data_IF_229859653197
#
_entry.id   IF_229859653197
#
_cell.length_a   1.000
_cell.length_b   1.000
_cell.length_c   1.000
_cell.angle_alpha   90.00
_cell.angle_beta   90.00
_cell.angle_gamma   90.00
#
_symmetry.space_group_name_H-M   'P 1'
#
loop_
_entity.id
_entity.type
_entity.pdbx_description
1 polymer ?
#
# COMPACT_ATOMS: atom_id res chain seq x y z
N UNK A 1 41.09 0.18 11.94
CA UNK A 1 40.19 -0.87 12.60
C UNK A 1 39.54 -0.35 13.92
N UNK A 2 40.38 0.40 14.43
CA UNK A 2 39.66 0.89 15.87
C UNK A 2 37.53 1.18 15.79
N UNK A 3 36.99 1.89 14.52
CA UNK A 3 36.22 2.22 13.93
C UNK A 3 34.95 1.07 14.17
N UNK A 4 35.53 0.39 13.15
CA UNK A 4 34.80 -0.69 12.63
C UNK A 4 34.68 -1.83 14.24
N UNK A 5 35.49 -1.93 14.99
CA UNK A 5 35.74 -2.55 16.46
C UNK A 5 34.23 -2.00 16.88
N UNK A 6 34.13 -0.85 17.18
CA UNK A 6 33.25 0.19 18.30
C UNK A 6 32.06 -0.14 17.31
N UNK A 7 31.46 0.01 16.32
CA UNK A 7 30.24 -0.26 15.32
C UNK A 7 30.29 -1.70 15.40
N UNK A 8 31.26 -2.52 15.29
CA UNK A 8 31.14 -4.16 15.53
C UNK A 8 30.20 -4.22 16.72
N UNK A 9 30.74 -4.02 18.07
CA UNK A 9 30.54 -3.99 19.54
C UNK A 9 29.07 -3.06 19.59
N UNK A 10 28.73 -1.99 19.20
CA UNK A 10 27.51 -1.12 19.01
C UNK A 10 26.44 -2.15 18.65
N UNK A 11 26.50 -2.34 17.51
CA UNK A 11 25.54 -3.49 16.26
C UNK A 11 25.13 -4.84 17.59
N UNK A 12 26.02 -5.01 18.26
CA UNK A 12 26.18 -6.65 18.59
C UNK A 12 25.46 -6.12 20.22
N UNK A 13 25.60 -5.29 21.25
CA UNK A 13 25.01 -4.82 22.19
C UNK A 13 23.24 -4.37 21.68
N UNK A 14 23.01 -3.72 20.62
CA UNK A 14 21.89 -2.95 19.90
C UNK A 14 21.46 -4.82 19.70
N UNK A 15 21.58 -5.02 19.39
CA UNK A 15 20.91 -6.42 18.98
C UNK A 15 20.35 -7.26 20.72
N UNK A 16 21.64 -7.48 21.44
CA UNK A 16 21.14 -8.18 22.75
C UNK A 16 20.36 -7.32 23.58
N UNK A 17 19.90 -6.17 23.65
CA UNK A 17 18.87 -5.49 23.81
C UNK A 17 17.59 -5.85 23.36
N UNK A 18 17.44 -5.51 21.86
CA UNK A 18 16.43 -6.16 20.64
C UNK A 18 16.17 -7.51 21.21
N UNK A 19 16.81 -8.51 21.32
CA UNK A 19 16.68 -10.04 21.87
C UNK A 19 15.42 -9.69 23.18
N UNK A 20 16.16 -9.27 24.40
CA UNK A 20 15.83 -9.25 25.20
C UNK A 20 14.29 -8.31 25.26
N UNK A 21 14.41 -7.32 24.99
CA UNK A 21 12.89 -6.70 24.71
C UNK A 21 11.98 -7.11 24.01
N UNK A 22 11.98 -7.86 22.46
CA UNK A 22 11.08 -8.62 22.01
C UNK A 22 10.34 -9.28 22.85
N UNK A 23 11.26 -10.01 23.73
CA UNK A 23 10.68 -11.45 24.79
C UNK A 23 9.66 -10.70 25.35
N UNK A 24 10.81 -9.80 25.93
CA UNK A 24 10.04 -9.61 27.82
C UNK A 24 8.61 -8.62 27.23
N UNK A 25 8.60 -8.01 26.81
CA UNK A 25 7.49 -6.51 26.38
C UNK A 25 6.44 -7.15 25.85
N UNK A 26 5.11 -6.63 26.31
CA UNK A 26 3.96 -6.91 25.74
C UNK A 26 3.69 -6.85 24.60
N UNK A 27 3.24 -7.55 23.61
CA UNK A 27 3.00 -7.18 21.91
C UNK A 27 2.23 -5.72 22.34
N UNK A 28 2.82 -5.00 21.07
CA UNK A 28 2.11 -3.85 20.88
C UNK A 28 1.03 -3.80 20.26
N UNK A 29 -0.37 -2.87 20.29
CA UNK A 29 -1.42 -2.74 19.47
C UNK A 29 -1.07 -2.84 17.66
N UNK A 30 -1.59 -3.62 16.72
CA UNK A 30 -1.34 -3.45 15.62
C UNK A 30 -1.83 -1.70 15.52
N UNK A 31 -1.01 -1.09 13.93
CA UNK A 31 -1.55 0.19 13.60
C UNK A 31 -2.64 -0.25 12.88
N UNK A 32 -3.58 0.77 13.30
CA UNK A 32 -4.97 1.01 13.35
C UNK A 32 -5.55 1.35 11.87
N UNK A 33 -6.35 0.53 10.80
CA UNK A 33 -7.16 0.69 9.87
C UNK A 33 -8.20 1.35 10.47
N UNK A 34 -7.69 2.97 9.50
CA UNK A 34 -8.97 4.01 10.22
C UNK A 34 -9.61 4.67 8.37
N UNK A 35 -9.44 3.79 7.38
CA UNK A 35 -9.86 4.49 6.25
C UNK A 35 -9.80 3.15 5.28
N UNK A 36 -10.57 2.75 4.70
CA UNK A 36 -10.40 2.04 3.20
C UNK A 36 -11.23 2.58 2.50
N UNK A 37 -10.86 2.78 0.74
CA UNK A 37 -12.25 2.85 -0.23
C UNK A 37 -11.72 2.31 -1.26
N UNK A 38 -12.22 2.38 -2.45
CA UNK A 38 -11.67 2.23 -3.87
C UNK A 38 -10.24 2.53 -4.10
N UNK A 39 -9.95 3.69 -3.41
CA UNK A 39 -8.65 4.33 -4.08
C UNK A 39 -7.29 3.91 -3.13
N UNK A 40 -7.99 4.27 -1.63
CA UNK A 40 -6.75 3.97 -0.54
C UNK A 40 -6.84 3.28 0.52
N UNK A 41 -6.21 2.65 1.35
CA UNK A 41 -6.65 2.58 2.84
C UNK A 41 -5.52 3.36 3.42
N UNK A 42 -5.86 3.96 4.67
CA UNK A 42 -4.91 4.80 5.33
C UNK A 42 -4.58 3.71 6.99
N UNK A 43 -4.05 3.85 7.44
CA UNK A 43 -3.82 3.30 8.81
C UNK A 43 -3.44 4.88 9.69
N UNK A 44 -3.99 4.74 11.08
CA UNK A 44 -3.06 5.67 12.01
C UNK A 44 -2.05 4.58 12.58
N UNK A 45 -0.63 5.23 12.86
CA UNK A 45 0.29 4.92 13.09
C UNK A 45 0.51 5.75 14.82
N UNK A 46 0.18 5.30 15.92
CA UNK A 46 0.55 6.16 17.15
C UNK A 46 2.02 6.25 17.23
N UNK A 47 2.61 7.78 17.82
CA UNK A 47 3.96 7.68 18.37
C UNK A 47 4.12 8.58 19.69
N UNK A 48 4.96 8.13 20.49
CA UNK A 48 5.22 8.44 21.66
C UNK A 48 5.38 9.77 21.70
N UNK A 49 4.74 10.33 22.45
CA UNK A 49 5.47 11.73 23.12
C UNK A 49 4.96 12.72 21.46
N UNK A 50 4.46 12.06 20.42
CA UNK A 50 3.94 12.83 19.21
C UNK A 50 2.57 12.80 18.42
N UNK A 51 2.08 13.86 17.76
CA UNK A 51 0.73 13.87 17.39
C UNK A 51 0.66 12.12 15.98
N UNK A 52 -0.43 11.67 16.29
CA UNK A 52 -0.41 10.39 15.27
C UNK A 52 -0.04 10.57 13.73
N UNK A 53 0.88 9.76 13.12
CA UNK A 53 1.03 9.48 12.12
C UNK A 53 0.28 8.70 11.08
N UNK A 54 0.28 8.83 9.95
CA UNK A 54 -0.93 8.41 8.87
C UNK A 54 0.33 7.98 8.16
N UNK A 55 -0.24 6.43 7.63
CA UNK A 55 0.45 6.08 6.34
C UNK A 55 -0.52 5.37 5.50
N UNK A 56 -0.37 4.88 4.37
CA UNK A 56 -1.58 4.92 3.53
C UNK A 56 -1.09 3.80 2.25
N UNK A 57 -1.97 2.72 1.39
CA UNK A 57 -1.86 2.17 0.14
C UNK A 57 -2.68 2.67 -0.69
N UNK A 58 -2.77 2.43 -2.13
CA UNK A 58 -3.47 2.10 -2.90
C UNK A 58 -3.54 0.89 -3.38
N UNK A 59 -4.30 0.66 -4.02
CA UNK A 59 -4.76 -0.95 -5.02
C UNK A 59 -3.89 -0.91 -5.94
N UNK A 60 -3.41 -2.17 -5.85
CA UNK A 60 -2.22 -2.78 -7.18
C UNK A 60 -2.63 -2.73 -7.97
N UNK A 61 -1.70 -2.95 -9.27
CA UNK A 61 -2.65 -3.36 -10.60
C UNK A 61 -3.05 -4.54 -10.44
N UNK A 62 -3.81 -4.49 -11.39
CA UNK A 62 -4.65 -5.76 -11.77
C UNK A 62 -3.88 -7.14 -12.02
N UNK A 63 -4.13 -8.44 -10.90
CA UNK A 63 -3.22 -9.37 -10.39
C UNK A 63 -1.70 -8.72 -9.78
N UNK A 64 -1.14 -7.92 -9.10
CA UNK A 64 -0.69 -7.68 -8.40
C UNK A 64 -0.84 -8.44 -7.22
N UNK A 65 -0.06 -9.52 -6.56
CA UNK A 65 -0.44 -10.22 -5.48
C UNK A 65 0.24 -9.82 -4.18
N UNK A 66 -0.33 -8.50 -3.52
CA UNK A 66 0.29 -7.48 -2.60
C UNK A 66 -0.47 -7.69 -1.35
N UNK A 67 0.46 -7.51 -0.31
CA UNK A 67 0.17 -7.92 1.76
C UNK A 67 0.33 -6.76 2.22
N UNK A 68 -0.36 -6.43 3.18
CA UNK A 68 -0.31 -5.22 4.24
C UNK A 68 0.39 -6.57 5.31
N UNK A 69 1.96 -6.27 5.96
CA UNK A 69 1.99 -7.00 6.94
C UNK A 69 1.96 -6.03 7.96
N UNK A 70 1.30 -5.81 9.44
CA UNK A 70 1.30 -4.68 10.22
C UNK A 70 2.80 -5.35 11.00
N UNK A 71 3.82 -4.43 10.96
CA UNK A 71 4.43 -5.46 11.41
C UNK A 71 4.83 -4.79 13.79
N UNK A 72 5.46 -5.20 14.32
CA UNK A 72 5.79 -4.99 15.52
C UNK A 72 7.79 -4.50 15.44
N UNK A 73 7.34 -3.23 15.35
CA UNK A 73 8.52 -2.37 15.46
C UNK A 73 9.85 -3.05 15.89
N UNK A 74 10.03 -3.41 17.12
CA UNK A 74 11.08 -4.14 17.65
C UNK A 74 11.62 -5.42 17.06
N UNK A 75 10.60 -5.92 16.87
CA UNK A 75 10.53 -7.23 16.11
C UNK A 75 11.29 -7.02 14.76
N UNK A 76 10.30 -6.25 14.37
CA UNK A 76 10.91 -6.17 12.97
C UNK A 76 12.57 -5.37 12.79
N UNK A 77 12.79 -4.47 13.32
CA UNK A 77 14.19 -3.95 13.57
C UNK A 77 14.80 -4.81 13.79
N UNK A 78 14.77 -5.39 14.87
CA UNK A 78 15.54 -6.88 15.00
C UNK A 78 16.18 -7.64 14.02
N UNK A 79 14.91 -8.31 12.98
CA UNK A 79 15.02 -8.96 12.23
C UNK A 79 16.16 -8.11 10.97
N UNK A 80 15.74 -6.81 10.89
CA UNK A 80 16.18 -6.25 9.90
C UNK A 80 18.23 -5.93 10.00
N UNK A 81 18.16 -5.27 11.10
CA UNK A 81 19.20 -5.30 12.11
C UNK A 81 20.71 -6.50 12.05
N UNK A 82 19.54 -7.68 11.90
CA UNK A 82 20.54 -9.24 11.86
C UNK A 82 20.80 -9.08 10.60
N UNK A 83 19.86 -9.15 9.48
CA UNK A 83 20.28 -9.16 7.88
C UNK A 83 21.36 -8.30 7.83
N UNK A 84 21.95 -7.45 7.64
CA UNK A 84 22.27 -6.31 7.59
C UNK A 84 24.01 -7.03 7.49
N UNK A 85 24.07 -7.18 8.95
CA UNK A 85 25.25 -7.84 9.27
C UNK A 85 25.96 -9.27 8.58
N UNK A 86 25.67 -9.87 7.74
CA UNK A 86 26.06 -10.75 6.86
C UNK A 86 26.98 -10.52 5.56
N UNK A 87 27.91 -9.56 5.71
CA UNK A 87 28.54 -9.24 4.64
C UNK A 87 28.08 -8.57 3.40
N UNK A 88 27.25 -8.20 3.56
CA UNK A 88 26.28 -7.01 2.34
C UNK A 88 26.32 -5.58 2.72
N UNK A 89 27.59 -5.11 3.02
CA UNK A 89 27.85 -3.89 4.03
C UNK A 89 27.06 -2.92 3.14
N UNK A 90 27.74 -3.21 1.71
CA UNK A 90 27.12 -2.37 0.09
C UNK A 90 26.17 -2.08 -0.10
N UNK A 91 25.12 -3.03 0.35
CA UNK A 91 23.38 -2.82 -0.06
C UNK A 91 22.85 -1.60 0.61
N UNK A 92 22.37 -0.65 0.12
CA UNK A 92 21.94 0.66 0.25
C UNK A 92 20.48 0.64 0.76
N UNK A 93 19.97 -0.72 1.25
CA UNK A 93 18.72 -0.77 1.72
C UNK A 93 19.64 -1.80 3.48
N UNK A 94 20.83 -1.35 3.88
CA UNK A 94 20.86 -2.09 4.91
C UNK A 94 20.93 -1.13 6.17
N UNK A 95 20.33 -1.97 7.47
CA UNK A 95 19.92 -0.87 8.51
C UNK A 95 21.31 -1.14 9.44
N UNK A 96 20.81 0.55 9.95
CA UNK A 96 22.03 1.04 10.59
C UNK A 96 21.71 0.94 12.07
N UNK A 97 22.34 1.83 12.82
CA UNK A 97 22.05 1.31 14.96
C UNK A 97 21.02 2.65 14.56
N UNK A 98 19.52 2.43 15.64
CA UNK A 98 18.74 3.49 15.93
C UNK A 98 19.13 4.50 15.84
N UNK A 99 20.29 4.78 16.77
CA UNK A 99 20.91 6.40 16.79
C UNK A 99 21.76 6.77 15.47
N UNK A 100 21.70 6.11 14.74
CA UNK A 100 22.45 6.67 13.06
C UNK A 100 21.59 6.90 12.06
N UNK A 101 19.76 6.42 12.70
CA UNK A 101 18.87 6.30 11.61
C UNK A 101 18.58 7.88 11.42
N UNK A 102 18.76 8.57 11.83
CA UNK A 102 19.02 10.30 11.90
C UNK A 102 19.50 11.05 11.14
N UNK A 103 20.88 10.21 10.84
CA UNK A 103 22.22 10.68 9.78
C UNK A 103 21.84 10.46 8.69
N UNK A 104 20.43 9.60 8.15
CA UNK A 104 20.00 9.19 6.68
C UNK A 104 19.63 10.79 5.90
N UNK A 105 20.50 11.04 5.02
CA UNK A 105 20.28 12.33 4.28
C UNK A 105 18.79 12.53 3.71
N UNK A 106 18.13 11.52 3.12
CA UNK A 106 16.08 11.50 3.70
C UNK A 106 15.85 11.58 4.20
N UNK A 107 16.03 11.73 6.03
CA UNK A 107 15.69 11.38 7.14
C UNK A 107 14.64 12.87 7.30
N UNK A 108 15.00 13.87 6.81
CA UNK A 108 14.28 15.08 6.78
C UNK A 108 13.15 15.11 6.10
N UNK A 109 13.04 14.74 5.03
CA UNK A 109 11.71 14.30 3.98
C UNK A 109 10.89 13.74 5.31
N UNK A 110 11.32 12.35 5.46
CA UNK A 110 10.62 11.54 6.25
C UNK A 110 9.88 12.63 7.22
N UNK A 111 10.84 13.12 7.97
CA UNK A 111 9.93 14.31 9.02
C UNK A 111 9.14 15.09 8.59
N UNK A 112 9.34 15.68 7.20
CA UNK A 112 8.43 16.68 6.34
C UNK A 112 7.51 15.25 5.97
N UNK A 113 7.37 14.38 5.55
CA UNK A 113 6.31 13.72 4.61
C UNK A 113 5.29 13.59 6.04
N UNK A 114 5.45 13.02 7.12
CA UNK A 114 4.86 12.68 8.67
C UNK A 114 4.24 13.96 9.34
N UNK A 115 4.54 14.79 8.55
CA UNK A 115 4.40 16.33 9.72
C UNK A 115 2.89 16.67 8.71
N UNK A 116 2.57 16.02 7.40
CA UNK A 116 1.29 16.61 7.38
C UNK A 116 0.29 15.62 7.56
N UNK A 117 0.02 14.79 8.03
CA UNK A 117 -0.46 13.95 9.39
C UNK A 117 -1.31 13.38 8.12
N UNK A 118 -3.25 13.35 8.50
CA UNK A 118 -3.94 12.54 7.91
C UNK A 118 -4.36 13.27 6.38
N UNK A 119 -3.95 14.53 6.26
CA UNK A 119 -4.58 15.02 4.84
C UNK A 119 -3.64 14.99 3.69
N UNK A 120 -2.28 14.11 4.07
CA UNK A 120 -1.14 13.46 3.03
C UNK A 120 -0.84 12.25 3.54
N UNK A 121 -1.15 11.01 3.77
CA UNK A 121 -0.91 10.19 4.46
C UNK A 121 0.56 9.48 3.67
N UNK A 122 2.00 9.17 4.61
CA UNK A 122 2.86 8.91 3.96
C UNK A 122 2.94 7.35 3.18
N UNK A 123 3.09 7.01 2.10
CA UNK A 123 2.93 6.01 1.59
C UNK A 123 3.90 4.92 2.24
N UNK A 124 3.10 3.71 2.28
CA UNK A 124 3.60 2.30 2.71
C UNK A 124 5.19 2.15 2.21
N UNK A 125 6.17 1.58 3.36
CA UNK A 125 7.17 1.24 2.79
C UNK A 125 7.37 -0.02 2.03
N UNK A 126 7.68 -0.33 1.03
CA UNK A 126 7.71 -1.76 -0.04
C UNK A 126 9.18 -2.57 0.27
N UNK A 127 8.42 -3.96 1.25
CA UNK A 127 9.61 -4.49 1.75
C UNK A 127 9.28 -5.73 1.32
N UNK A 128 10.38 -6.68 1.78
CA UNK A 128 10.25 -8.50 1.00
C UNK A 128 10.86 -8.98 2.43
N UNK A 129 10.65 -9.97 2.65
CA UNK A 129 11.24 -11.16 3.55
C UNK A 129 11.88 -12.59 2.92
N UNK A 130 12.88 -12.80 3.00
CA UNK A 130 13.34 -14.54 1.77
C UNK A 130 14.06 -15.00 3.04
N UNK A 131 13.54 -16.33 2.94
CA UNK A 131 14.55 -17.49 3.98
C UNK A 131 15.88 -17.67 3.12
N UNK A 132 17.04 -17.19 3.93
CA UNK A 132 18.16 -17.78 3.16
C UNK A 132 19.07 -18.83 4.24
N UNK A 133 18.94 -20.15 4.07
CA UNK A 133 19.59 -20.86 4.79
C UNK A 133 18.37 -21.19 6.34
N UNK A 134 19.11 -20.85 7.06
CA UNK A 134 18.21 -20.46 8.50
C UNK A 134 18.51 -19.41 9.25
N UNK A 135 18.07 -18.61 8.47
CA UNK A 135 17.89 -16.95 8.47
C UNK A 135 17.07 -16.23 7.65
N UNK A 136 16.08 -15.49 7.96
CA UNK A 136 15.13 -14.30 7.65
C UNK A 136 16.07 -13.37 6.79
N UNK A 137 15.98 -12.61 5.82
CA UNK A 137 16.91 -11.81 5.48
C UNK A 137 15.67 -10.83 4.65
N UNK A 138 15.36 -9.00 5.46
CA UNK A 138 14.57 -8.46 5.36
C UNK A 138 15.18 -7.37 4.27
N UNK A 139 14.80 -7.38 2.79
CA UNK A 139 15.44 -6.28 2.11
C UNK A 139 13.90 -5.37 1.48
N UNK A 140 14.14 -3.96 0.95
CA UNK A 140 13.58 -3.34 0.41
C UNK A 140 13.59 -3.06 -1.11
N UNK A 141 12.66 -2.39 -1.67
CA UNK A 141 12.65 -1.92 -3.07
C UNK A 141 11.71 -0.81 -2.68
N UNK A 142 11.46 -0.16 -1.60
CA UNK A 142 11.21 1.12 -1.14
C UNK A 142 11.20 1.48 0.26
N UNK A 143 10.94 2.87 0.66
CA UNK A 143 10.75 2.77 1.88
C UNK A 143 11.30 2.96 3.07
N UNK A 144 12.65 2.79 3.06
CA UNK A 144 13.45 2.65 3.62
C UNK A 144 13.83 4.12 4.63
N UNK A 145 13.80 5.02 3.98
CA UNK A 145 13.80 6.38 5.11
C UNK A 145 12.58 6.29 5.97
N UNK A 146 11.81 6.55 5.43
CA UNK A 146 10.20 6.16 6.46
C UNK A 146 9.74 5.29 7.09
N UNK A 147 10.80 4.20 7.08
CA UNK A 147 11.42 2.88 8.38
C UNK A 147 11.81 3.43 9.78
N UNK A 148 13.24 3.97 8.72
CA UNK A 148 13.95 4.24 9.78
C UNK A 148 13.41 5.69 10.56
N UNK A 149 12.26 6.72 10.31
CA UNK A 149 11.76 7.81 11.12
C UNK A 149 11.44 6.91 11.97
N UNK A 150 9.97 5.66 11.57
CA UNK A 150 9.77 5.18 12.64
C UNK A 150 9.88 4.42 13.45
N UNK A 151 10.82 3.59 13.15
CA UNK A 151 11.70 2.73 14.44
C UNK A 151 12.80 3.71 15.51
N UNK A 152 13.36 4.91 14.72
CA UNK A 152 13.83 6.10 15.59
C UNK A 152 12.60 6.88 16.81
N UNK A 153 11.85 7.36 15.49
CA UNK A 153 10.95 7.62 16.96
C UNK A 153 9.89 6.52 17.87
N UNK A 154 10.28 5.12 17.55
CA UNK A 154 9.42 4.35 18.51
C UNK A 154 8.20 3.81 18.22
N UNK A 155 7.89 4.58 16.98
CA UNK A 155 6.36 4.12 16.73
C UNK A 155 6.32 2.79 17.33
N UNK A 156 5.24 2.27 18.07
CA UNK A 156 5.07 0.71 18.75
C UNK A 156 4.53 -0.48 17.38
N UNK A 157 3.99 -0.13 16.89
CA UNK A 157 3.60 -1.09 14.85
C UNK A 157 3.82 0.10 13.92
N UNK A 158 4.09 -0.71 12.71
CA UNK A 158 3.38 0.29 11.28
C UNK A 158 3.22 -0.69 10.25
N UNK A 159 2.39 -0.52 9.18
CA UNK A 159 2.34 -0.78 8.13
C UNK A 159 3.15 -1.16 7.32
N UNK A 160 3.83 -2.52 6.78
CA UNK A 160 4.22 -2.34 5.56
C UNK A 160 3.40 -3.35 4.11
N UNK A 161 3.94 -2.49 3.22
CA UNK A 161 3.59 -3.30 1.55
C UNK A 161 4.76 -4.61 1.35
N UNK A 162 3.96 -5.87 0.95
CA UNK A 162 4.63 -6.80 0.42
C UNK A 162 3.95 -7.82 -0.43
N UNK A 163 5.06 -7.58 -1.76
CA UNK A 163 4.60 -8.43 -2.64
C UNK A 163 4.59 -10.28 -2.22
N UNK A 164 3.65 -10.91 -2.74
CA UNK A 164 4.11 -11.84 -2.79
C UNK A 164 3.73 -12.88 -1.53
N UNK A 165 2.86 -14.06 -1.66
CA UNK A 165 2.32 -14.36 -0.48
C UNK A 165 3.21 -14.99 0.70
N UNK A 166 3.90 -15.61 -0.23
CA UNK A 166 5.09 -16.89 0.68
C UNK A 166 6.03 -15.32 1.44
N UNK A 167 6.32 -14.10 1.29
CA UNK A 167 7.40 -13.10 1.85
C UNK A 167 6.46 -12.15 2.59
N UNK A 168 4.74 -11.92 2.27
CA UNK A 168 4.53 -11.29 3.30
C UNK A 168 4.23 -12.55 4.65
N UNK A 169 3.72 -14.04 4.40
CA UNK A 169 3.97 -14.56 5.39
C UNK A 169 5.03 -15.26 6.32
N UNK A 170 5.94 -15.25 5.58
CA UNK A 170 7.43 -14.78 6.22
C UNK A 170 7.76 -13.63 7.42
N UNK A 171 7.59 -12.38 6.66
CA UNK A 171 7.64 -11.09 7.26
C UNK A 171 6.71 -11.80 8.48
N UNK A 172 5.95 -12.15 8.64
CA UNK A 172 4.66 -11.78 9.53
C UNK A 172 4.79 -12.60 10.71
N UNK A 173 5.27 -14.34 10.13
CA UNK A 173 5.85 -14.50 10.98
C UNK A 173 7.18 -14.90 12.16
N UNK A 174 7.63 -13.42 11.50
CA UNK A 174 9.33 -13.22 12.09
C UNK A 174 8.65 -12.01 13.38
N UNK A 175 7.65 -10.76 12.24
CA UNK A 175 7.27 -9.55 12.84
C UNK A 175 6.20 -9.11 13.12
N UNK A 176 5.29 -9.79 12.09
CA UNK A 176 3.92 -9.66 12.28
C UNK A 176 2.80 -9.25 13.45
N UNK A 177 1.82 -7.99 13.52
CA UNK A 177 0.95 -8.76 14.80
C UNK A 177 -0.57 -8.51 13.54
N UNK A 178 -1.32 -9.75 14.53
CA UNK A 178 -2.44 -10.42 14.01
C UNK A 178 -3.69 -9.16 13.96
N UNK A 179 -4.57 -9.22 12.81
CA UNK A 179 -4.89 -10.48 11.63
C UNK A 179 -3.97 -9.93 10.62
N UNK A 180 -2.54 -10.66 10.74
CA UNK A 180 -2.29 -10.06 9.04
C UNK A 180 -1.83 -11.33 8.42
N UNK A 181 -0.93 -11.87 7.24
CA UNK A 181 -1.23 -10.35 6.14
C UNK A 181 -2.23 -10.56 6.20
N UNK A 182 -2.72 -8.80 5.16
CA UNK A 182 -4.06 -8.42 4.96
C UNK A 182 -3.90 -8.18 3.31
N UNK A 183 -4.33 -9.06 2.21
CA UNK A 183 -4.29 -9.24 1.19
C UNK A 183 -4.69 -7.95 0.49
N UNK A 184 -4.41 -7.02 -0.58
CA UNK A 184 -4.79 -6.25 -1.11
C UNK A 184 -6.24 -6.77 -1.76
N UNK A 185 -6.22 -7.53 -2.81
CA UNK A 185 -7.56 -7.62 -3.12
C UNK A 185 -8.99 -8.17 -2.04
N UNK A 186 -8.44 -8.68 -1.22
CA UNK A 186 -9.65 -8.71 0.22
C UNK A 186 -9.80 -7.25 0.81
N UNK A 187 -9.08 -6.83 0.98
CA UNK A 187 -8.95 -5.57 1.54
C UNK A 187 -9.81 -4.52 0.87
N UNK A 188 -9.42 -4.07 -0.28
CA UNK A 188 -9.92 -3.42 -1.52
C UNK A 188 -11.39 -3.75 -2.05
N UNK A 189 -11.62 -5.43 -2.09
CA UNK A 189 -13.03 -5.97 -2.22
C UNK A 189 -14.04 -5.42 -1.46
N UNK A 190 -13.36 -5.29 0.29
CA UNK A 190 -14.84 -5.27 0.72
C UNK A 190 -14.64 -3.78 0.61
N UNK A 191 -13.87 -3.04 0.60
CA UNK A 191 -14.56 -1.44 0.74
C UNK A 191 -15.37 -0.96 -0.67
N UNK A 192 -15.19 -2.28 -1.78
CA UNK A 192 -16.26 -1.36 -2.98
C UNK A 192 -17.22 -1.91 -2.53
N UNK A 193 -17.91 -3.12 -1.71
CA UNK A 193 -18.77 -3.48 -1.58
C UNK A 193 -19.76 -2.61 -0.11
N UNK A 194 -18.90 -1.80 0.60
CA UNK A 194 -19.21 -0.94 1.43
C UNK A 194 -19.58 0.80 0.77
N UNK A 195 -19.33 1.05 -0.51
CA UNK A 195 -19.56 2.05 -1.17
C UNK A 195 -20.90 2.06 -1.07
N UNK A 196 -21.50 3.25 -1.13
CA UNK A 196 -22.74 3.48 -1.54
C UNK A 196 -22.98 3.51 -3.17
N UNK A 197 -24.01 2.52 -3.26
CA UNK A 197 -23.90 2.06 -4.88
C UNK A 197 -25.10 3.45 -5.20
N UNK A 198 -24.09 4.20 -6.06
CA UNK A 198 -24.65 5.34 -6.88
C UNK A 198 -25.35 5.10 -7.49
N UNK A 199 -26.80 4.69 -7.92
CA UNK A 199 -27.80 4.63 -7.81
C UNK A 199 -27.16 5.74 -9.62
N UNK A 200 -26.96 4.77 -10.76
CA UNK A 200 -27.00 5.49 -12.13
C UNK A 200 -28.66 6.18 -12.58
N UNK A 201 -28.35 7.22 -12.70
CA UNK A 201 -29.20 8.21 -13.05
C UNK A 201 -30.09 7.31 -14.38
N UNK A 202 -31.42 6.39 -14.19
CA UNK A 202 -32.11 6.24 -15.19
C UNK A 202 -31.82 6.80 -16.55
N UNK A 203 -31.53 5.98 -17.80
CA UNK A 203 -31.26 6.63 -18.74
C UNK A 203 -32.55 7.29 -19.46
N UNK A 204 -33.06 8.36 -19.51
CA UNK A 204 -34.38 9.08 -20.39
C UNK A 204 -34.76 8.37 -21.29
N UNK A 205 -36.06 7.83 -21.39
CA UNK A 205 -36.67 6.56 -22.13
C UNK A 205 -36.31 7.62 -23.40
N UNK A 206 -35.96 7.01 -25.02
CA UNK A 206 -35.97 7.94 -26.26
C UNK A 206 -37.23 8.22 -26.05
N UNK A 207 -37.15 9.49 -26.33
CA UNK A 207 -38.49 10.31 -26.77
C UNK A 207 -39.32 9.61 -27.72
N UNK A 208 -40.73 9.45 -27.62
CA UNK A 208 -41.53 8.66 -29.06
C UNK A 208 -41.07 9.09 -30.04
N UNK A 209 -40.70 8.93 -31.52
CA UNK A 209 -40.02 9.29 -32.50
C UNK A 209 -42.09 10.03 -32.79
N UNK A 210 -41.94 11.27 -33.40
CA UNK A 210 -43.52 11.16 -34.00
C UNK A 210 -43.42 11.02 -35.11
N UNK A 211 -44.50 9.73 -35.87
CA UNK A 211 -44.37 9.14 -36.95
C UNK A 211 -44.78 10.30 -38.34
N UNK A 212 -43.65 10.43 -39.15
CA UNK A 212 -43.97 11.51 -40.24
C UNK A 212 -45.74 10.64 -41.18
N UNK A 213 -46.16 11.87 -41.44
CA UNK A 213 -47.54 11.62 -41.82
C UNK A 213 -47.27 10.68 -43.37
N UNK A 214 -47.85 10.13 -44.24
CA UNK A 214 -47.83 9.20 -45.12
C UNK A 214 -47.53 10.02 -46.39
N UNK A 215 -46.81 10.13 -47.11
CA UNK A 215 -46.72 11.17 -48.58
C UNK A 215 -47.82 10.27 -49.45
N UNK A 216 -48.84 10.89 -49.54
CA UNK A 216 -49.48 10.39 -50.62
C UNK A 216 -48.81 10.54 -52.15
N UNK A 217 -48.94 9.59 -52.91
CA UNK A 217 -48.40 8.99 -54.21
C UNK A 217 -49.80 9.41 -55.28
N UNK A 218 -49.21 10.03 -56.42
CA UNK A 218 -50.10 10.54 -56.77
C UNK A 218 -50.53 9.11 -57.65
N UNK A 219 -51.57 8.95 -58.38
CA UNK A 219 -52.63 8.00 -59.72
C UNK A 219 -51.95 8.28 -61.01
N UNK A 220 -51.65 6.82 -60.68
CA UNK A 220 -51.44 6.66 -62.47
C UNK A 220 -52.48 7.08 -63.25
N UNK A 221 -52.21 7.97 -64.66
CA UNK A 221 -53.03 7.97 -65.60
C UNK A 221 -53.02 7.39 -66.54
N UNK A 222 -53.71 6.53 -67.36
CA UNK A 222 -53.70 5.51 -67.96
C UNK A 222 -55.15 5.49 -68.78
N UNK A 223 -55.53 6.39 -70.45
CA UNK A 223 -56.34 6.30 -70.75
C UNK A 223 -56.04 7.06 -72.22
N UNK A 224 -55.86 7.10 -73.49
CA UNK A 224 -56.03 5.91 -74.19
C UNK A 224 -55.99 6.50 -75.94
N UNK A 225 -55.03 5.40 -76.64
CA UNK A 225 -55.24 6.47 -77.86
C UNK A 225 -56.80 6.39 -78.58
N UNK A 226 -57.06 7.28 -79.85
CA UNK A 226 -57.35 6.99 -81.02
C UNK A 226 -57.62 7.96 -81.93
N UNK A 227 -57.39 7.83 -83.14
CA UNK A 227 -57.13 8.38 -84.27
C UNK A 227 -58.54 9.50 -84.74
N UNK A 228 -58.11 10.62 -85.49
CA UNK A 228 -58.54 10.99 -86.27
C UNK A 228 -59.48 11.90 -87.07
N UNK A 229 -58.97 12.72 -88.07
CA UNK A 229 -59.76 13.73 -89.05
C UNK A 229 -60.82 15.02 -88.65
N UNK A 230 -60.44 16.08 -88.92
CA UNK A 230 -60.16 17.13 -90.12
C UNK A 230 -61.13 17.95 -90.42
N UNK A 231 -60.68 19.39 -90.29
CA UNK A 231 -61.12 20.34 -91.87
C UNK A 231 -60.30 21.64 -92.03
#
# INVERSE_FOLDING_TARGET
MLTRLKGFLARRRELKELDVSVVSRPRPAPAELVQVDAREAVWRVPVPGQADRFMSAKPGAINDEMFVVRVDTEAFYRAWLRSSSTGRETRSDNCPLRSEMPQDYKFKHAVQGFAHGRENPVPLAFAGAHQERHRVDIGFSNGVTRSFWLIANKAPSFPIQVHGRESAELLNKVCGLDPAPLSFTELFAQAQRQAPQVATPARPAPAAATRPAPKVQPRPGRSGPRKGRGL
#
